data_IF_157887737626
#
_entry.id   IF_157887737626
#
_cell.length_a   1.000
_cell.length_b   1.000
_cell.length_c   1.000
_cell.angle_alpha   90.00
_cell.angle_beta   90.00
_cell.angle_gamma   90.00
#
_symmetry.space_group_name_H-M   'P 1'
#
loop_
_entity.id
_entity.type
_entity.pdbx_description
1 polymer ?
#
# COMPACT_ATOMS: atom_id res chain seq x y z
N UNK A 1 -17.13 23.82 4.07
CA UNK A 1 -15.94 23.13 3.37
C UNK A 1 -17.04 22.79 1.84
N UNK A 2 -16.85 23.14 1.33
CA UNK A 2 -17.07 22.55 -0.33
C UNK A 2 -17.20 21.33 -0.50
N UNK A 3 -17.83 20.73 -1.12
CA UNK A 3 -18.07 19.15 -1.94
C UNK A 3 -16.92 18.81 -2.91
N UNK A 4 -16.52 19.96 -3.22
CA UNK A 4 -15.10 20.26 -4.58
C UNK A 4 -14.03 20.33 -3.81
N UNK A 5 -13.55 20.76 -2.54
CA UNK A 5 -12.77 20.57 -1.57
C UNK A 5 -12.36 19.83 -1.03
N UNK A 6 -13.37 18.73 -0.48
CA UNK A 6 -13.66 17.30 -0.25
C UNK A 6 -12.50 16.12 -1.54
N UNK A 7 -13.41 16.47 -2.65
CA UNK A 7 -13.20 15.74 -3.43
C UNK A 7 -10.86 15.46 -4.21
N UNK A 8 -10.92 17.00 -3.92
CA UNK A 8 -9.94 17.47 -4.85
C UNK A 8 -8.73 17.03 -3.63
N UNK A 9 -8.95 17.36 -2.05
CA UNK A 9 -8.21 16.71 -0.84
C UNK A 9 -8.02 15.29 -0.99
N UNK A 10 -9.05 14.45 -1.21
CA UNK A 10 -9.31 13.24 -1.23
C UNK A 10 -8.02 12.32 -2.27
N UNK A 11 -8.23 13.22 -3.53
CA UNK A 11 -7.40 12.61 -4.86
C UNK A 11 -6.58 13.30 -4.86
N UNK A 12 -5.84 14.20 -3.98
CA UNK A 12 -4.14 14.32 -3.94
C UNK A 12 -3.66 13.59 -2.77
N UNK A 13 -4.16 13.12 -1.95
CA UNK A 13 -4.25 12.06 -0.57
C UNK A 13 -4.06 11.03 -1.59
N UNK A 14 -4.89 10.08 -2.18
CA UNK A 14 -4.56 9.21 -3.03
C UNK A 14 -3.37 9.24 -4.08
N UNK A 15 -3.07 10.43 -4.66
CA UNK A 15 -1.97 10.13 -5.58
C UNK A 15 -0.75 10.35 -4.42
N UNK A 16 -0.30 11.10 -3.58
CA UNK A 16 0.83 10.73 -2.55
C UNK A 16 0.78 9.31 -2.14
N UNK A 17 -0.46 8.55 -1.78
CA UNK A 17 -0.06 7.20 -1.62
C UNK A 17 0.15 6.04 -2.67
N UNK A 18 0.06 6.58 -3.73
CA UNK A 18 0.28 5.93 -4.57
C UNK A 18 2.11 6.12 -5.06
N UNK A 19 2.53 7.30 -5.11
CA UNK A 19 3.88 7.73 -5.45
C UNK A 19 4.49 6.45 -4.12
N UNK A 20 4.13 6.70 -3.04
CA UNK A 20 4.65 5.63 -1.59
C UNK A 20 4.41 4.42 -1.71
N UNK A 21 3.58 3.53 -2.42
CA UNK A 21 3.58 2.39 -2.57
C UNK A 21 2.66 1.97 -3.88
N UNK A 22 3.49 1.02 -4.18
CA UNK A 22 3.61 0.92 -5.80
C UNK A 22 4.05 -0.54 -5.90
N UNK A 23 3.90 -1.13 -7.17
CA UNK A 23 4.60 -2.31 -7.64
C UNK A 23 5.22 -2.40 -8.62
N UNK A 24 6.58 -2.50 -8.64
CA UNK A 24 7.39 -2.58 -10.19
C UNK A 24 8.06 -4.07 -10.73
N UNK A 25 7.42 -4.31 -11.58
CA UNK A 25 7.83 -5.79 -12.15
C UNK A 25 7.27 -6.76 -10.57
N UNK A 26 8.25 -7.43 -10.18
CA UNK A 26 7.75 -8.65 -9.39
C UNK A 26 8.34 -7.96 -7.74
N UNK A 27 8.45 -6.96 -7.57
CA UNK A 27 8.63 -6.05 -6.28
C UNK A 27 7.72 -4.96 -6.22
N UNK A 28 6.87 -4.94 -4.80
CA UNK A 28 6.23 -3.74 -4.28
C UNK A 28 7.43 -2.97 -3.40
N UNK A 29 7.73 -2.06 -3.52
CA UNK A 29 8.01 -0.94 -3.04
C UNK A 29 7.23 0.23 -2.25
N UNK A 30 7.41 0.52 -0.72
CA UNK A 30 7.17 1.06 0.19
C UNK A 30 8.21 2.39 0.48
N UNK A 31 8.22 3.60 0.03
CA UNK A 31 8.67 4.89 0.46
C UNK A 31 8.07 5.34 1.85
N UNK A 32 9.61 5.18 2.40
CA UNK A 32 8.79 5.96 3.93
C UNK A 32 9.46 7.28 4.10
N UNK A 33 8.84 8.11 3.56
CA UNK A 33 9.27 9.85 3.91
C UNK A 33 9.96 10.05 2.46
N UNK A 34 10.25 11.58 2.82
CA UNK A 34 11.27 11.89 1.34
C UNK A 34 12.39 11.28 0.95
N UNK A 35 13.12 11.05 2.38
CA UNK A 35 14.39 10.60 2.05
C UNK A 35 14.90 9.11 2.30
N UNK A 36 13.97 8.34 1.39
CA UNK A 36 14.64 7.12 1.13
C UNK A 36 15.04 5.69 2.01
N UNK A 37 13.96 5.30 3.39
CA UNK A 37 13.71 4.60 3.32
C UNK A 37 13.13 3.11 2.59
N UNK A 38 13.39 2.31 1.82
CA UNK A 38 12.33 1.69 0.47
C UNK A 38 12.47 0.26 1.59
N UNK A 39 11.22 -0.14 2.26
CA UNK A 39 11.14 -1.61 2.34
C UNK A 39 10.40 -2.15 1.09
N UNK A 40 10.71 -3.59 0.27
CA UNK A 40 10.38 -3.96 -0.80
C UNK A 40 10.18 -5.77 0.06
N UNK A 41 9.03 -5.59 -0.47
CA UNK A 41 8.09 -7.10 -0.43
C UNK A 41 8.32 -7.71 -1.93
N UNK A 42 9.33 -8.78 -2.18
CA UNK A 42 8.73 -9.67 -3.08
C UNK A 42 7.33 -9.92 -3.37
N UNK A 43 6.47 -10.16 -4.43
CA UNK A 43 5.40 -10.49 -5.26
C UNK A 43 4.78 -12.09 -4.77
N UNK A 44 6.13 -12.46 -4.75
CA UNK A 44 5.59 -14.17 -4.60
C UNK A 44 5.37 -14.25 -3.06
N UNK A 45 5.71 -13.87 -2.07
CA UNK A 45 5.40 -13.86 -0.57
C UNK A 45 4.46 -13.35 -0.10
N UNK A 46 3.29 -12.25 -1.02
CA UNK A 46 2.09 -12.11 -1.06
C UNK A 46 1.03 -12.93 -2.17
N UNK A 47 1.40 -13.53 -2.93
CA UNK A 47 0.78 -14.70 -3.72
C UNK A 47 -0.44 -15.50 -2.90
N UNK A 48 -0.44 -15.56 -1.40
CA UNK A 48 -1.05 -16.50 -0.82
C UNK A 48 -1.75 -15.35 0.54
N UNK A 49 -3.18 -15.94 0.99
CA UNK A 49 -4.25 -14.88 2.02
C UNK A 49 -3.03 -14.86 2.96
N UNK A 50 -2.49 -16.08 3.44
CA UNK A 50 -1.47 -15.75 4.11
C UNK A 50 0.18 -14.88 4.39
N UNK A 51 0.66 -15.03 3.50
CA UNK A 51 1.60 -14.18 3.09
C UNK A 51 0.87 -13.25 3.10
N UNK A 52 0.12 -12.36 2.14
CA UNK A 52 -0.60 -10.92 2.48
C UNK A 52 -0.67 -10.57 3.96
N UNK A 53 -1.80 -11.57 4.44
CA UNK A 53 -1.96 -11.40 6.32
C UNK A 53 -0.61 -10.95 6.76
N UNK A 54 0.68 -12.07 6.99
CA UNK A 54 1.98 -11.66 7.07
C UNK A 54 2.54 -10.21 7.18
N UNK A 55 2.65 -9.65 5.79
CA UNK A 55 3.12 -8.36 5.51
C UNK A 55 2.35 -7.78 6.02
N UNK A 56 0.79 -7.42 5.64
CA UNK A 56 -0.03 -7.06 6.30
C UNK A 56 0.19 -6.43 7.98
N UNK A 57 0.54 -7.51 8.95
CA UNK A 57 0.70 -7.44 10.07
C UNK A 57 2.21 -6.72 10.29
N UNK A 58 3.03 -7.12 9.83
CA UNK A 58 4.54 -6.88 9.88
C UNK A 58 4.60 -5.00 9.28
N UNK A 59 3.98 -4.96 8.80
CA UNK A 59 3.80 -3.70 8.27
C UNK A 59 3.12 -2.77 9.37
N UNK A 60 2.30 -2.95 9.81
CA UNK A 60 1.03 -2.17 10.89
C UNK A 60 1.72 -2.23 11.84
N UNK A 61 2.97 -3.06 12.13
CA UNK A 61 3.64 -2.80 13.60
C UNK A 61 4.59 -1.27 13.44
N UNK A 62 4.64 -0.92 12.13
CA UNK A 62 5.38 -0.03 12.65
C UNK A 62 4.59 1.35 12.19
N UNK A 63 5.27 2.67 13.24
CA UNK A 63 4.40 3.49 13.62
C UNK A 63 4.53 4.83 12.04
N UNK A 64 5.25 4.33 11.34
CA UNK A 64 4.98 5.17 9.87
C UNK A 64 4.22 4.72 9.19
N UNK A 65 3.49 3.46 9.52
CA UNK A 65 2.55 2.95 8.62
C UNK A 65 0.65 2.81 8.81
N UNK A 66 0.21 4.41 8.43
CA UNK A 66 -1.17 4.75 9.07
C UNK A 66 -2.17 3.93 8.31
N UNK A 67 -3.33 3.45 8.46
CA UNK A 67 -4.22 3.05 8.13
C UNK A 67 -4.75 3.40 6.51
N UNK A 68 -4.00 4.43 5.78
CA UNK A 68 -4.72 4.78 4.50
C UNK A 68 -3.33 3.90 3.66
N UNK A 69 -1.78 3.71 4.22
CA UNK A 69 -1.05 3.44 3.56
C UNK A 69 -0.83 2.03 3.86
N UNK A 70 -1.35 1.60 4.68
CA UNK A 70 -1.80 0.27 5.20
C UNK A 70 -3.19 -0.66 4.13
N UNK A 71 -4.12 -0.03 4.33
CA UNK A 71 -5.15 -0.12 2.83
C UNK A 71 -4.39 -0.10 1.32
N UNK A 72 -3.47 1.29 0.96
CA UNK A 72 -3.05 1.10 0.03
C UNK A 72 -1.69 -0.45 -0.53
N UNK A 73 -1.09 -0.91 1.00
CA UNK A 73 -0.24 -1.47 0.43
C UNK A 73 -1.08 -3.16 0.22
N UNK A 74 -2.47 -3.04 0.97
CA UNK A 74 -3.41 -4.31 0.83
C UNK A 74 -3.95 -4.80 -0.78
N UNK A 75 -4.55 -3.20 -1.19
CA UNK A 75 -4.47 -3.17 -2.83
C UNK A 75 -3.55 -3.61 -3.64
N UNK A 76 -2.34 -2.59 -3.60
CA UNK A 76 -1.45 -3.26 -4.76
C UNK A 76 -0.88 -4.51 -4.43
N UNK A 77 -1.00 -5.47 -3.00
CA UNK A 77 -0.56 -6.52 -2.82
C UNK A 77 -1.47 -7.50 -3.54
N UNK A 78 -2.67 -7.30 -2.96
CA UNK A 78 -3.86 -7.84 -3.56
C UNK A 78 -3.78 -8.17 -5.37
N UNK A 79 -3.56 -7.11 -6.03
CA UNK A 79 -3.76 -6.88 -7.43
C UNK A 79 -2.65 -7.29 -7.41
N UNK A 80 -0.78 -7.59 -7.04
CA UNK A 80 0.38 -7.92 -7.97
C UNK A 80 0.05 -9.90 -7.39
N UNK A 81 -0.60 -9.71 -6.47
CA UNK A 81 -0.35 -11.18 -5.77
C UNK A 81 -1.44 -11.87 -6.34
N UNK A 82 -2.63 -11.50 -6.76
CA UNK A 82 -3.78 -12.21 -7.51
C UNK A 82 -4.80 -12.65 -6.40
N UNK A 83 -4.41 -12.13 -5.30
CA UNK A 83 -5.63 -12.42 -3.86
C UNK A 83 -6.78 -11.56 -4.31
N UNK A 84 -8.01 -11.88 -4.37
CA UNK A 84 -9.15 -11.65 -4.48
C UNK A 84 -10.06 -11.25 -3.28
N UNK A 85 -10.07 -10.66 -2.68
CA UNK A 85 -11.27 -10.30 -1.71
C UNK A 85 -12.89 -10.45 -2.19
N UNK A 86 -13.20 -11.46 -1.45
CA UNK A 86 -14.69 -11.95 -1.82
C UNK A 86 -15.50 -10.01 -0.99
N UNK A 87 -16.00 -9.57 -2.48
CA UNK A 87 -16.96 -8.24 -2.12
C UNK A 87 -18.24 -9.11 -1.03
#
# INVERSE_FOLDING_TARGET
MGIEDYFEQAAAKQADLAERIYCDGKTIFIRIGVTSILKSVPVNQVKTPEGLLRWTYELARHSWMDSDRLRRFIEVAGEAGGVKFQE
#
